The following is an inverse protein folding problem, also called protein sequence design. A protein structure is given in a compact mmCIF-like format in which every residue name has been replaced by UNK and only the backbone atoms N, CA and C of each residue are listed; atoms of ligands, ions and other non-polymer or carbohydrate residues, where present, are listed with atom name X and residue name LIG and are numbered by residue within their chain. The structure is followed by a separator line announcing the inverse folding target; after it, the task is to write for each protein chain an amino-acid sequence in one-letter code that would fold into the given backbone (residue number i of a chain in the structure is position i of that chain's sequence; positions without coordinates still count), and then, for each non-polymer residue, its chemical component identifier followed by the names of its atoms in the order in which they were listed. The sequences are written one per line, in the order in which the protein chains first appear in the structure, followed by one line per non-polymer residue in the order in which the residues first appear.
data_IF_591655523339
#
_entry.id   IF_591655523339
#
_cell.length_a   1.000
_cell.length_b   1.000
_cell.length_c   1.000
_cell.angle_alpha   90.00
_cell.angle_beta   90.00
_cell.angle_gamma   90.00
#
_symmetry.space_group_name_H-M   'P 1'
#
loop_
_entity.id
_entity.type
_entity.pdbx_description
1 polymer ?
#
# COMPACT_ATOMS: atom_id res chain seq x y z
N UNK A 1 -26.64 -80.70 -75.98
CA UNK A 1 -25.93 -81.06 -74.65
C UNK A 1 -25.74 -78.95 -75.10
N UNK A 2 -26.01 -78.27 -75.77
CA UNK A 2 -25.54 -76.80 -76.10
C UNK A 2 -26.74 -76.28 -75.26
N UNK A 3 -28.09 -76.14 -75.11
CA UNK A 3 -29.27 -75.79 -74.18
C UNK A 3 -28.87 -75.61 -73.04
N UNK A 4 -28.12 -76.95 -72.43
CA UNK A 4 -28.28 -76.71 -70.57
C UNK A 4 -27.43 -75.65 -70.25
N UNK A 5 -26.28 -75.28 -71.16
CA UNK A 5 -25.10 -74.51 -70.80
C UNK A 5 -25.29 -72.99 -70.60
N UNK A 6 -26.57 -72.10 -71.69
CA UNK A 6 -27.10 -71.16 -72.24
C UNK A 6 -27.99 -70.79 -71.06
N UNK A 7 -28.97 -71.88 -70.46
CA UNK A 7 -29.65 -71.60 -68.77
C UNK A 7 -29.34 -70.83 -68.03
N UNK A 8 -27.72 -72.13 -67.84
CA UNK A 8 -27.44 -71.71 -66.48
C UNK A 8 -26.25 -70.48 -66.45
N UNK A 9 -25.82 -69.75 -67.72
CA UNK A 9 -25.26 -68.97 -67.84
C UNK A 9 -26.13 -67.13 -67.58
N UNK A 10 -27.56 -67.54 -67.71
CA UNK A 10 -28.77 -67.05 -67.97
C UNK A 10 -28.93 -66.39 -66.19
N UNK A 11 -28.95 -67.31 -65.41
CA UNK A 11 -29.18 -67.36 -63.87
C UNK A 11 -28.12 -67.33 -63.18
N UNK A 12 -26.80 -67.50 -63.72
CA UNK A 12 -25.74 -66.71 -63.07
C UNK A 12 -25.62 -65.15 -63.35
N UNK A 13 -25.63 -64.85 -64.48
CA UNK A 13 -26.02 -63.09 -64.84
C UNK A 13 -27.30 -62.56 -64.10
N UNK A 14 -28.34 -63.02 -63.85
CA UNK A 14 -29.45 -62.74 -62.31
C UNK A 14 -28.86 -62.70 -61.59
N UNK A 15 -28.29 -63.56 -60.84
CA UNK A 15 -27.28 -63.73 -59.41
C UNK A 15 -26.65 -62.66 -59.34
N UNK A 16 -25.84 -62.67 -60.39
CA UNK A 16 -24.78 -61.42 -60.72
C UNK A 16 -25.23 -59.58 -60.54
N UNK A 17 -25.97 -59.54 -61.28
CA UNK A 17 -27.15 -57.97 -61.13
C UNK A 17 -27.64 -58.34 -59.51
N UNK A 18 -28.63 -59.19 -59.45
CA UNK A 18 -28.94 -58.75 -57.53
C UNK A 18 -27.93 -58.83 -56.66
N UNK A 19 -27.16 -59.45 -56.49
CA UNK A 19 -25.73 -59.39 -55.41
C UNK A 19 -25.13 -57.38 -56.00
N UNK A 20 -24.71 -57.17 -57.43
CA UNK A 20 -24.58 -55.78 -57.32
C UNK A 20 -25.65 -54.86 -56.63
N UNK A 21 -26.69 -55.09 -56.91
CA UNK A 21 -27.94 -54.20 -56.09
C UNK A 21 -27.94 -54.26 -54.92
N UNK A 22 -27.97 -55.28 -53.95
CA UNK A 22 -28.28 -55.36 -52.72
C UNK A 22 -26.25 -54.89 -52.18
N UNK A 23 -25.53 -55.26 -53.06
CA UNK A 23 -24.12 -54.57 -52.46
C UNK A 23 -24.20 -52.66 -52.86
N UNK A 24 -24.93 -52.36 -53.83
CA UNK A 24 -25.30 -50.79 -54.03
C UNK A 24 -25.80 -50.48 -53.13
N UNK A 25 -26.97 -51.25 -52.51
CA UNK A 25 -27.80 -50.53 -51.44
C UNK A 25 -27.08 -50.49 -49.92
N UNK A 26 -26.12 -51.91 -49.90
CA UNK A 26 -25.43 -51.63 -48.34
C UNK A 26 -24.56 -50.34 -48.22
N UNK A 27 -23.78 -50.26 -49.36
CA UNK A 27 -22.82 -48.85 -49.14
C UNK A 27 -23.82 -47.58 -49.22
N UNK A 28 -24.40 -47.59 -50.00
CA UNK A 28 -25.86 -46.16 -49.98
C UNK A 28 -26.11 -45.97 -48.32
N UNK A 29 -26.99 -47.74 -48.07
CA UNK A 29 -27.11 -47.60 -46.38
C UNK A 29 -25.84 -47.48 -45.41
N UNK A 30 -24.91 -47.74 -45.44
CA UNK A 30 -23.39 -47.63 -45.12
C UNK A 30 -23.11 -45.72 -45.02
N UNK A 31 -22.95 -45.33 -46.04
CA UNK A 31 -23.10 -43.82 -46.43
C UNK A 31 -24.01 -42.95 -45.12
N UNK A 32 -25.05 -43.26 -45.62
CA UNK A 32 -26.25 -42.87 -44.98
C UNK A 32 -26.14 -42.76 -43.08
N UNK A 33 -25.83 -43.77 -42.91
CA UNK A 33 -25.61 -44.74 -41.29
C UNK A 33 -24.17 -43.58 -40.54
N UNK A 34 -23.07 -43.59 -41.59
CA UNK A 34 -21.71 -42.73 -41.43
C UNK A 34 -21.85 -41.17 -41.26
N UNK A 35 -22.78 -40.53 -42.33
CA UNK A 35 -22.76 -39.24 -42.84
C UNK A 35 -23.83 -38.38 -41.89
N UNK A 36 -24.90 -39.37 -41.55
CA UNK A 36 -25.88 -38.69 -40.79
C UNK A 36 -25.72 -38.03 -39.35
N UNK A 37 -24.75 -38.82 -38.47
CA UNK A 37 -24.53 -38.82 -36.64
C UNK A 37 -23.30 -37.23 -36.96
N UNK A 38 -22.71 -37.34 -38.37
CA UNK A 38 -21.82 -36.13 -38.39
C UNK A 38 -22.50 -34.80 -38.53
N UNK A 39 -23.53 -34.96 -39.15
CA UNK A 39 -24.79 -33.52 -39.63
C UNK A 39 -25.21 -32.72 -38.52
N UNK A 40 -25.07 -33.61 -36.88
CA UNK A 40 -25.92 -33.13 -36.30
C UNK A 40 -25.16 -32.98 -35.15
N UNK A 41 -24.01 -33.26 -34.56
CA UNK A 41 -23.07 -33.10 -33.76
C UNK A 41 -22.90 -31.25 -33.85
N UNK A 42 -23.45 -30.53 -32.71
CA UNK A 42 -23.22 -29.11 -33.00
C UNK A 42 -20.96 -28.91 -32.58
N UNK A 43 -20.73 -28.14 -33.15
CA UNK A 43 -18.94 -28.25 -33.11
C UNK A 43 -18.52 -27.89 -31.36
N UNK A 44 -17.74 -28.13 -31.23
CA UNK A 44 -17.15 -28.13 -30.00
C UNK A 44 -17.11 -26.51 -29.03
N UNK A 45 -16.88 -25.53 -30.25
CA UNK A 45 -17.17 -24.06 -30.04
C UNK A 45 -18.65 -24.11 -29.74
N UNK A 46 -19.73 -24.38 -30.09
CA UNK A 46 -20.99 -24.14 -29.50
C UNK A 46 -21.15 -24.27 -27.79
N UNK A 47 -20.71 -25.53 -27.87
CA UNK A 47 -21.05 -25.84 -26.24
C UNK A 47 -19.82 -25.16 -25.79
N UNK A 48 -18.93 -24.77 -25.90
CA UNK A 48 -18.02 -23.76 -24.59
C UNK A 48 -18.43 -22.51 -24.64
N UNK A 49 -19.20 -22.21 -25.51
CA UNK A 49 -20.10 -20.69 -25.88
C UNK A 49 -21.10 -20.82 -24.93
N UNK A 50 -21.86 -21.90 -25.12
CA UNK A 50 -23.28 -22.39 -24.24
C UNK A 50 -22.54 -22.05 -22.58
N UNK A 51 -21.31 -22.90 -22.35
CA UNK A 51 -21.14 -23.30 -21.00
C UNK A 51 -20.58 -21.50 -20.27
N UNK A 52 -19.67 -20.80 -21.19
CA UNK A 52 -19.95 -19.65 -21.01
C UNK A 52 -20.88 -18.59 -21.04
N UNK A 53 -21.60 -18.77 -21.91
CA UNK A 53 -23.20 -18.18 -21.30
C UNK A 53 -24.09 -18.55 -20.25
N UNK A 54 -24.32 -20.02 -19.93
CA UNK A 54 -24.77 -20.19 -18.09
C UNK A 54 -24.23 -20.02 -17.44
N UNK A 55 -22.36 -19.86 -17.43
CA UNK A 55 -22.03 -19.50 -16.49
C UNK A 55 -22.32 -18.01 -16.32
N UNK A 56 -22.12 -16.90 -16.77
CA UNK A 56 -22.72 -16.19 -16.84
C UNK A 56 -24.33 -15.46 -16.10
N UNK A 57 -25.15 -16.25 -16.54
CA UNK A 57 -26.45 -16.23 -15.91
C UNK A 57 -26.56 -16.47 -14.65
N UNK A 58 -25.90 -17.41 -14.25
CA UNK A 58 -25.57 -17.82 -12.91
C UNK A 58 -24.59 -16.81 -11.97
N UNK A 59 -23.78 -16.14 -12.58
CA UNK A 59 -23.09 -14.93 -11.79
C UNK A 59 -23.73 -13.87 -11.83
N UNK A 60 -25.20 -13.76 -12.66
CA UNK A 60 -25.93 -12.57 -12.85
C UNK A 60 -26.53 -13.15 -11.35
N UNK A 61 -27.25 -14.11 -11.56
CA UNK A 61 -28.49 -14.06 -10.73
C UNK A 61 -27.98 -13.93 -9.27
N UNK A 62 -25.99 -14.29 -8.69
CA UNK A 62 -25.60 -14.48 -7.82
C UNK A 62 -25.08 -12.69 -7.21
N UNK A 63 -25.76 -11.87 -8.18
CA UNK A 63 -25.17 -10.72 -8.25
C UNK A 63 -23.97 -10.22 -8.69
N UNK A 64 -23.27 -11.06 -9.03
CA UNK A 64 -21.66 -11.06 -9.89
C UNK A 64 -21.73 -10.37 -10.97
N UNK A 65 -22.28 -9.17 -11.24
CA UNK A 65 -22.23 -8.94 -12.58
C UNK A 65 -21.04 -7.93 -13.33
N UNK A 66 -20.10 -8.26 -12.90
CA UNK A 66 -18.64 -7.64 -13.42
C UNK A 66 -18.24 -9.20 -13.86
N UNK A 67 -18.20 -10.29 -12.71
CA UNK A 67 -17.66 -11.49 -13.21
C UNK A 67 -18.25 -12.09 -14.66
N UNK A 68 -19.93 -11.39 -14.45
CA UNK A 68 -20.45 -12.07 -15.50
C UNK A 68 -20.44 -11.80 -16.97
N UNK A 69 -20.11 -9.99 -16.79
CA UNK A 69 -19.35 -9.07 -18.32
C UNK A 69 -18.23 -10.00 -18.88
N UNK A 70 -17.08 -10.15 -18.01
CA UNK A 70 -15.92 -10.58 -17.92
C UNK A 70 -16.16 -11.85 -18.95
N UNK A 71 -17.15 -13.09 -18.39
CA UNK A 71 -17.62 -14.46 -18.89
C UNK A 71 -18.26 -13.76 -20.10
N UNK A 72 -19.24 -13.11 -20.37
CA UNK A 72 -19.98 -13.01 -21.95
C UNK A 72 -18.91 -12.44 -22.64
N UNK A 73 -18.25 -11.81 -22.75
CA UNK A 73 -16.64 -11.02 -23.43
C UNK A 73 -15.94 -11.97 -23.91
N UNK A 74 -15.79 -13.11 -23.57
CA UNK A 74 -15.48 -14.43 -23.97
C UNK A 74 -15.83 -15.47 -25.24
N UNK A 75 -17.19 -15.33 -25.60
CA UNK A 75 -17.92 -16.27 -25.91
C UNK A 75 -17.69 -15.45 -27.54
N UNK A 76 -17.75 -16.66 -28.12
CA UNK A 76 -17.01 -16.57 -29.38
C UNK A 76 -18.04 -16.20 -30.49
N UNK A 77 -17.23 -15.19 -31.68
CA UNK A 77 -18.90 -14.71 -32.81
C UNK A 77 -19.07 -15.66 -33.65
N UNK A 78 -18.23 -16.94 -33.58
CA UNK A 78 -18.18 -17.86 -34.91
C UNK A 78 -19.54 -18.75 -34.62
N UNK A 79 -20.03 -18.40 -33.12
CA UNK A 79 -21.40 -19.00 -32.62
C UNK A 79 -22.42 -17.44 -32.64
N UNK A 80 -23.23 -17.61 -33.60
CA UNK A 80 -23.52 -16.15 -33.67
C UNK A 80 -25.06 -16.43 -32.59
N UNK A 81 -25.87 -17.32 -32.46
CA UNK A 81 -27.16 -17.74 -31.65
C UNK A 81 -26.68 -17.29 -30.13
N UNK A 82 -25.40 -17.73 -29.52
CA UNK A 82 -25.15 -18.08 -28.22
C UNK A 82 -24.26 -16.50 -28.10
N UNK A 83 -23.66 -16.37 -29.40
CA UNK A 83 -22.97 -14.67 -29.51
C UNK A 83 -24.02 -13.69 -28.81
N UNK A 84 -25.36 -13.59 -29.74
CA UNK A 84 -26.07 -12.50 -29.88
C UNK A 84 -27.45 -12.67 -28.39
N UNK A 85 -27.25 -14.13 -27.88
CA UNK A 85 -28.21 -14.29 -26.74
C UNK A 85 -27.01 -13.33 -25.31
N UNK A 86 -25.56 -13.54 -25.78
CA UNK A 86 -24.70 -12.87 -25.06
C UNK A 86 -24.39 -11.42 -24.98
N UNK A 87 -25.00 -10.90 -26.17
CA UNK A 87 -24.61 -8.88 -26.13
C UNK A 87 -26.06 -8.92 -25.34
N UNK A 88 -27.30 -9.39 -25.88
CA UNK A 88 -28.73 -9.27 -25.34
C UNK A 88 -28.59 -8.83 -23.74
N UNK A 89 -28.02 -10.28 -22.46
CA UNK A 89 -27.78 -10.11 -21.84
C UNK A 89 -26.50 -9.39 -20.78
N UNK A 90 -25.52 -9.33 -21.65
CA UNK A 90 -24.82 -8.30 -21.45
C UNK A 90 -24.96 -6.35 -21.45
N UNK A 91 -25.85 -6.21 -22.14
CA UNK A 91 -27.00 -4.93 -22.26
C UNK A 91 -28.36 -4.95 -21.24
N UNK A 92 -28.38 -5.88 -20.63
CA UNK A 92 -29.20 -5.81 -19.87
C UNK A 92 -28.31 -5.85 -18.36
N UNK A 93 -27.23 -6.58 -18.03
CA UNK A 93 -26.87 -6.48 -16.84
C UNK A 93 -25.64 -5.12 -16.94
N UNK A 94 -25.51 -4.29 -18.27
CA UNK A 94 -25.09 -2.92 -17.75
C UNK A 94 -26.35 -2.02 -17.72
N UNK A 95 -27.88 -2.13 -17.98
CA UNK A 95 -28.62 -1.25 -17.77
C UNK A 95 -28.80 -1.48 -15.95
N UNK A 96 -28.46 -2.86 -15.38
CA UNK A 96 -28.81 -3.46 -14.80
C UNK A 96 -28.22 -2.52 -13.32
N UNK A 97 -26.67 -2.35 -14.02
CA UNK A 97 -25.69 -1.74 -12.78
C UNK A 97 -25.50 -0.10 -12.90
N UNK A 98 -26.40 0.30 -14.27
CA UNK A 98 -26.59 1.79 -13.97
C UNK A 98 -27.80 2.18 -13.05
N UNK A 99 -28.87 1.39 -13.23
CA UNK A 99 -29.84 1.58 -12.03
C UNK A 99 -29.26 1.26 -10.72
N UNK A 100 -28.67 0.33 -10.33
CA UNK A 100 -27.93 -0.08 -8.91
C UNK A 100 -27.24 1.68 -8.74
N UNK A 101 -26.52 1.85 -9.29
CA UNK A 101 -25.61 2.89 -9.60
C UNK A 101 -26.68 4.03 -9.12
N UNK A 102 -27.63 4.30 -10.14
CA UNK A 102 -28.31 5.54 -9.48
C UNK A 102 -29.37 5.22 -8.42
N UNK A 103 -29.97 3.95 -7.64
CA UNK A 103 -30.26 3.82 -6.67
C UNK A 103 -29.77 4.50 -5.11
N UNK A 104 -28.24 4.47 -5.49
CA UNK A 104 -26.85 4.79 -4.49
C UNK A 104 -26.75 6.36 -4.92
N UNK A 105 -27.37 6.80 -5.67
CA UNK A 105 -27.03 8.48 -5.69
C UNK A 105 -27.22 8.89 -4.20
N UNK A 106 -26.09 9.28 -3.71
CA UNK A 106 -25.62 10.65 -2.96
C UNK A 106 -25.38 9.59 -1.35
N UNK A 107 -25.91 8.44 -1.11
CA UNK A 107 -25.55 7.97 -0.13
C UNK A 107 -23.88 7.43 0.14
N UNK A 108 -23.33 7.04 -1.26
CA UNK A 108 -22.12 6.20 -1.06
C UNK A 108 -21.40 7.35 -1.07
N UNK A 109 -21.41 8.66 -1.48
CA UNK A 109 -20.25 9.67 -1.66
C UNK A 109 -20.64 10.39 -0.48
N UNK A 110 -21.78 10.81 0.54
CA UNK A 110 -21.65 10.95 1.79
C UNK A 110 -21.02 9.66 2.95
N UNK A 111 -20.85 8.38 2.34
CA UNK A 111 -19.95 7.62 3.32
C UNK A 111 -18.69 7.67 2.60
N UNK A 112 -18.23 7.86 1.45
CA UNK A 112 -17.00 8.20 0.75
C UNK A 112 -16.26 9.47 1.67
N UNK A 113 -17.08 10.78 1.68
CA UNK A 113 -16.49 11.86 2.48
C UNK A 113 -16.41 11.92 3.92
N UNK A 114 -17.42 10.71 4.45
CA UNK A 114 -17.09 10.54 5.89
C UNK A 114 -15.33 9.54 6.39
N UNK A 115 -15.26 8.60 5.12
CA UNK A 115 -14.35 7.87 4.91
C UNK A 115 -12.99 8.98 4.93
N UNK A 116 -12.98 9.50 3.53
CA UNK A 116 -12.04 10.37 3.43
C UNK A 116 -11.93 11.40 4.60
N UNK A 117 -12.74 11.86 5.38
CA UNK A 117 -12.17 12.42 6.32
C UNK A 117 -11.79 11.90 7.78
N UNK A 118 -12.10 10.95 7.96
CA UNK A 118 -11.66 10.03 8.99
C UNK A 118 -9.48 9.36 8.62
N UNK A 119 -9.90 8.83 7.65
CA UNK A 119 -8.44 8.67 7.37
C UNK A 119 -7.59 9.59 7.26
N UNK A 120 -8.08 10.92 6.69
CA UNK A 120 -7.04 12.60 6.95
C UNK A 120 -6.57 12.51 7.83
N UNK A 121 -7.36 12.25 9.37
CA UNK A 121 -7.68 12.76 10.18
C UNK A 121 -6.44 11.04 11.68
N UNK A 122 -6.80 10.45 10.71
CA UNK A 122 -6.58 8.68 11.29
C UNK A 122 -5.57 8.26 10.38
N UNK A 123 -4.53 8.74 9.96
CA UNK A 123 -3.81 8.30 8.97
C UNK A 123 -3.15 6.55 9.10
N UNK A 124 -2.76 6.52 10.50
CA UNK A 124 -2.04 5.31 11.21
C UNK A 124 -2.78 4.14 11.70
N UNK A 125 -4.72 4.70 11.34
CA UNK A 125 -5.25 3.56 11.90
C UNK A 125 -5.74 2.29 11.20
N UNK A 126 -4.74 1.76 10.69
CA UNK A 126 -4.83 0.55 9.48
C UNK A 126 -6.03 -0.30 9.83
N UNK A 127 -6.12 -0.32 11.26
CA UNK A 127 -7.04 -1.70 11.29
C UNK A 127 -8.44 -1.19 11.06
N UNK A 128 -9.26 0.45 11.57
CA UNK A 128 -10.32 0.83 11.55
C UNK A 128 -10.31 1.19 9.94
N UNK A 129 -9.14 1.75 9.49
CA UNK A 129 -9.51 1.76 7.73
C UNK A 129 -9.45 0.93 7.38
N UNK A 130 -9.48 -0.52 7.53
CA UNK A 130 -9.77 -1.51 6.45
C UNK A 130 -10.87 -1.91 6.31
N UNK A 131 -11.02 -2.04 8.30
CA UNK A 131 -13.00 -2.44 8.26
C UNK A 131 -13.94 -1.48 7.58
N UNK A 132 -13.67 -0.36 7.62
CA UNK A 132 -14.53 0.47 6.91
C UNK A 132 -14.16 0.86 5.67
N UNK A 133 -13.31 0.17 4.47
CA UNK A 133 -12.85 -0.35 3.21
C UNK A 133 -13.75 -1.55 3.21
N UNK A 134 -13.49 -2.43 3.45
CA UNK A 134 -14.86 -3.67 3.48
C UNK A 134 -16.21 -3.26 3.70
N UNK A 135 -16.50 -2.56 4.58
CA UNK A 135 -17.95 -1.88 4.92
C UNK A 135 -19.04 -1.14 3.63
N UNK A 136 -17.34 -0.45 3.33
CA UNK A 136 -18.12 0.92 2.12
C UNK A 136 -17.87 -0.01 0.71
N UNK A 137 -17.15 -1.03 0.51
CA UNK A 137 -16.99 -2.18 -0.47
C UNK A 137 -18.42 -2.90 -0.33
N UNK A 138 -18.57 -3.64 0.49
CA UNK A 138 -19.75 -4.33 0.77
C UNK A 138 -21.35 -3.77 1.01
N UNK A 139 -21.27 -2.83 0.88
CA UNK A 139 -22.58 -2.03 0.95
C UNK A 139 -22.81 -0.97 -0.54
N UNK A 140 -21.56 -0.94 -1.06
CA UNK A 140 -21.88 0.00 -2.05
C UNK A 140 -20.53 -0.14 -3.32
N UNK A 141 -20.96 -2.03 -3.83
CA UNK A 141 -20.25 -2.49 -4.40
C UNK A 141 -19.83 -1.79 -6.01
N UNK A 142 -21.09 -1.17 -6.12
CA UNK A 142 -20.70 -0.15 -7.71
C UNK A 142 -20.37 1.42 -7.66
N UNK A 143 -20.11 1.73 -6.52
CA UNK A 143 -19.89 2.75 -6.57
C UNK A 143 -18.56 3.86 -7.56
N UNK A 144 -18.66 4.31 -7.64
CA UNK A 144 -17.68 5.51 -8.69
C UNK A 144 -16.54 5.33 -7.76
N UNK A 145 -16.72 5.32 -6.06
CA UNK A 145 -15.61 5.96 -5.40
C UNK A 145 -14.66 4.60 -4.85
N UNK A 146 -15.15 3.53 -5.49
CA UNK A 146 -14.07 2.70 -5.06
C UNK A 146 -12.83 2.72 -5.64
N UNK A 147 -12.38 2.82 -6.66
CA UNK A 147 -11.20 3.05 -7.23
C UNK A 147 -10.53 4.33 -6.52
N UNK A 148 -11.06 5.20 -5.81
CA UNK A 148 -10.41 5.82 -4.81
C UNK A 148 -10.28 5.88 -3.29
N UNK A 149 -10.79 4.54 -3.12
CA UNK A 149 -10.31 4.19 -1.68
C UNK A 149 -8.43 4.20 -1.36
N UNK A 150 -7.78 3.35 -2.38
CA UNK A 150 -6.17 2.98 -2.18
C UNK A 150 -5.22 4.40 -2.33
N UNK A 151 -5.83 5.21 -3.66
CA UNK A 151 -5.16 6.36 -3.79
C UNK A 151 -5.58 7.65 -2.43
N UNK A 152 -7.16 7.25 -1.89
CA UNK A 152 -7.05 8.21 -0.52
C UNK A 152 -6.12 7.99 0.33
N UNK A 153 -6.28 6.28 1.11
CA UNK A 153 -4.97 5.66 1.84
C UNK A 153 -3.72 6.32 1.63
N UNK A 154 -3.57 6.28 0.11
CA UNK A 154 -1.91 6.52 0.24
C UNK A 154 -1.74 7.86 0.18
N UNK A 155 -2.61 8.69 -0.41
CA UNK A 155 -2.73 10.15 -0.26
C UNK A 155 -2.43 10.73 1.47
N UNK A 156 -3.27 10.25 1.90
CA UNK A 156 -3.33 10.69 3.68
C UNK A 156 -2.01 10.30 4.47
N UNK A 157 -1.68 8.59 4.46
CA UNK A 157 -0.15 8.69 4.66
C UNK A 157 1.11 9.00 4.20
N UNK A 158 1.16 9.11 2.74
CA UNK A 158 2.14 10.60 2.43
C UNK A 158 2.11 11.92 2.86
N UNK A 159 1.23 12.21 3.16
CA UNK A 159 1.11 14.09 3.75
C UNK A 159 1.18 13.58 4.80
N UNK A 160 0.95 12.82 5.79
CA UNK A 160 1.48 12.30 7.64
C UNK A 160 2.83 12.41 7.08
N UNK A 161 3.40 11.47 6.13
CA UNK A 161 4.94 11.24 6.06
C UNK A 161 5.67 12.50 5.87
N UNK A 162 5.05 13.36 5.04
CA UNK A 162 5.70 14.59 4.64
C UNK A 162 5.92 15.74 5.37
N UNK A 163 4.80 15.68 6.78
CA UNK A 163 4.66 16.23 7.83
C UNK A 163 5.19 16.10 9.30
N UNK A 164 5.95 15.03 9.28
CA UNK A 164 6.58 14.20 10.24
C UNK A 164 8.06 14.71 10.08
N UNK A 165 8.16 14.69 8.36
CA UNK A 165 9.29 14.87 7.86
C UNK A 165 9.68 16.16 7.65
N UNK A 166 8.62 17.33 7.58
CA UNK A 166 8.99 18.72 7.84
C UNK A 166 8.95 19.21 9.38
N UNK A 167 8.64 18.60 10.44
CA UNK A 167 8.43 19.02 11.75
C UNK A 167 9.28 18.47 12.08
N UNK A 168 10.63 17.28 12.16
CA UNK A 168 11.78 16.58 12.37
C UNK A 168 12.50 17.64 11.77
N UNK A 169 12.96 18.01 10.52
CA UNK A 169 14.02 19.03 10.19
C UNK A 169 13.42 20.50 10.48
N UNK A 170 12.29 21.26 11.05
CA UNK A 170 12.19 22.05 12.10
C UNK A 170 12.98 22.22 13.60
N UNK A 171 12.70 20.46 14.15
CA UNK A 171 13.47 20.50 15.24
C UNK A 171 14.85 20.65 15.32
N UNK A 172 15.65 19.95 14.33
CA UNK A 172 17.30 20.03 14.09
C UNK A 172 17.65 21.13 13.77
N UNK A 173 17.05 22.13 12.85
CA UNK A 173 17.30 23.38 12.81
C UNK A 173 17.43 24.11 14.09
N UNK A 174 16.33 24.14 14.73
CA UNK A 174 15.78 24.95 16.36
C UNK A 174 17.12 24.39 16.83
N UNK A 175 17.94 23.35 17.06
CA UNK A 175 18.79 22.60 17.82
C UNK A 175 19.76 22.76 17.38
N UNK A 176 20.17 23.12 16.17
CA UNK A 176 21.58 23.31 15.52
C UNK A 176 21.57 24.57 15.76
N UNK A 177 20.34 25.94 15.32
CA UNK A 177 20.49 27.49 16.32
C UNK A 177 20.94 27.53 17.40
N UNK A 178 20.19 26.86 18.75
CA UNK A 178 20.64 26.76 19.85
C UNK A 178 22.24 26.83 20.02
N UNK A 179 22.76 25.20 19.56
CA UNK A 179 23.78 25.19 19.26
C UNK A 179 25.03 26.36 19.13
N UNK A 180 24.58 26.56 17.91
CA UNK A 180 25.60 28.04 17.59
C UNK A 180 25.53 29.28 18.72
N UNK A 181 24.52 28.92 19.59
CA UNK A 181 24.86 30.30 20.70
C UNK A 181 25.08 29.70 21.81
N UNK A 182 25.22 28.58 21.70
CA UNK A 182 25.99 27.39 23.08
C UNK A 182 25.27 27.46 24.07
N UNK A 183 23.76 27.34 23.35
CA UNK A 183 22.38 27.11 24.63
C UNK A 183 22.16 25.41 24.52
N UNK A 184 23.17 24.76 25.62
CA UNK A 184 22.87 22.96 25.33
C UNK A 184 21.74 22.71 26.24
N UNK A 185 21.22 23.61 27.06
CA UNK A 185 20.27 23.10 27.66
C UNK A 185 18.85 22.80 27.18
N UNK A 186 18.94 24.13 26.10
CA UNK A 186 17.66 24.54 25.18
C UNK A 186 17.81 23.75 24.12
N UNK A 187 19.08 23.04 23.54
CA UNK A 187 19.28 21.97 22.28
C UNK A 187 18.88 20.58 22.79
N UNK A 188 18.86 20.16 23.88
CA UNK A 188 18.55 19.19 24.76
C UNK A 188 17.42 19.25 24.84
N UNK A 189 16.51 20.00 25.59
CA UNK A 189 15.12 20.13 25.44
C UNK A 189 14.27 19.75 24.27
N UNK A 190 14.73 21.00 23.53
CA UNK A 190 14.37 20.45 21.91
C UNK A 190 13.94 18.71 21.76
N UNK A 191 15.27 18.42 21.67
CA UNK A 191 15.21 17.26 21.16
C UNK A 191 14.72 16.06 21.96
N UNK A 192 14.68 16.05 23.53
CA UNK A 192 14.01 15.12 24.65
C UNK A 192 12.18 15.73 23.80
N UNK A 193 11.99 16.63 24.16
CA UNK A 193 10.57 17.28 23.78
C UNK A 193 9.73 16.66 22.37
N UNK A 194 10.66 16.29 20.96
CA UNK A 194 10.87 15.96 20.03
C UNK A 194 10.30 14.74 20.70
N UNK A 195 11.50 13.69 20.63
CA UNK A 195 11.31 12.02 20.99
C UNK A 195 10.41 11.70 22.08
N UNK A 196 9.72 12.59 23.25
CA UNK A 196 8.63 12.35 23.95
C UNK A 196 7.43 11.90 23.28
N UNK A 197 7.34 13.12 22.11
CA UNK A 197 5.75 13.07 21.72
C UNK A 197 6.32 11.99 20.32
N UNK A 198 7.55 11.38 19.91
CA UNK A 198 7.42 10.49 18.84
C UNK A 198 8.44 9.36 18.96
N UNK A 199 7.88 8.61 19.92
CA UNK A 199 8.68 7.67 20.70
C UNK A 199 8.88 6.66 20.58
N UNK A 200 7.84 5.90 19.00
CA UNK A 200 7.72 5.22 18.41
C UNK A 200 8.35 5.39 16.65
N UNK A 201 8.62 7.09 16.52
CA UNK A 201 9.12 7.56 14.98
C UNK A 201 10.41 6.07 14.44
N UNK A 202 10.42 6.48 13.37
CA UNK A 202 11.36 5.76 12.70
C UNK A 202 12.80 6.81 12.76
N UNK A 203 12.59 7.65 13.08
CA UNK A 203 14.00 8.44 13.33
C UNK A 203 14.58 8.89 14.67
N UNK A 204 14.60 7.44 15.40
CA UNK A 204 14.77 7.58 16.57
C UNK A 204 16.58 7.47 16.51
N UNK A 205 17.41 6.92 15.60
CA UNK A 205 18.73 6.71 15.05
C UNK A 205 19.43 8.15 14.92
N UNK A 206 18.47 8.91 14.19
CA UNK A 206 18.85 10.21 13.79
C UNK A 206 18.55 11.15 15.25
N UNK A 207 18.19 11.05 16.31
CA UNK A 207 17.26 11.50 17.56
C UNK A 207 18.79 11.09 18.47
N UNK A 208 19.15 10.06 18.24
CA UNK A 208 20.32 9.76 19.43
C UNK A 208 21.62 10.09 18.59
N UNK A 209 21.88 10.17 17.37
CA UNK A 209 22.95 10.98 16.74
C UNK A 209 23.25 12.44 16.96
N UNK A 210 21.99 12.86 17.49
CA UNK A 210 22.00 14.43 17.32
C UNK A 210 22.17 14.81 18.59
N UNK A 211 21.32 13.76 19.44
CA UNK A 211 22.07 13.75 21.28
C UNK A 211 23.33 13.86 21.67
N UNK A 212 24.61 13.06 20.60
CA UNK A 212 25.64 12.74 21.19
C UNK A 212 26.37 13.98 20.68
N UNK A 213 26.15 14.61 19.07
CA UNK A 213 26.36 16.02 18.52
C UNK A 213 26.33 17.23 19.91
N UNK A 214 25.24 16.87 20.29
CA UNK A 214 25.09 18.53 21.68
C UNK A 214 26.33 18.46 22.68
N UNK A 215 26.15 16.74 23.02
CA UNK A 215 27.58 16.45 24.41
C UNK A 215 28.46 16.71 23.49
N UNK A 216 28.95 16.46 22.19
CA UNK A 216 29.86 16.84 22.02
C UNK A 216 30.59 17.91 22.03
N UNK A 217 29.66 18.67 21.61
CA UNK A 217 29.78 20.45 21.21
C UNK A 217 29.96 20.68 22.54
N UNK A 218 29.16 20.59 23.46
CA UNK A 218 29.13 20.92 25.26
C UNK A 218 30.38 20.85 25.61
N UNK A 219 31.08 19.30 25.36
CA UNK A 219 32.37 19.23 26.09
C UNK A 219 33.57 20.44 25.00
N UNK A 220 33.52 20.46 24.31
CA UNK A 220 34.36 21.13 23.32
C UNK A 220 34.21 22.50 24.11
N UNK A 221 33.20 22.72 24.13
CA UNK A 221 32.82 24.20 24.81
C UNK A 221 33.49 24.05 25.74
N UNK A 222 33.51 23.43 27.11
CA UNK A 222 34.16 23.66 28.01
C UNK A 222 35.09 23.28 28.01
N UNK A 223 35.58 22.24 27.60
CA UNK A 223 37.76 21.89 27.41
C UNK A 223 37.92 23.64 27.01
N UNK A 224 37.51 24.50 25.73
CA UNK A 224 38.42 25.39 25.57
C UNK A 224 37.80 26.91 26.76
N UNK A 225 36.79 26.89 27.41
CA UNK A 225 36.46 27.95 28.11
C UNK A 225 37.42 27.59 29.53
N UNK A 226 37.67 26.55 30.31
CA UNK A 226 37.99 25.86 31.13
C UNK A 226 39.49 26.25 30.95
N UNK A 227 40.35 26.21 29.82
CA UNK A 227 41.75 26.04 29.50
C UNK A 227 41.74 28.14 29.57
N UNK A 228 41.01 28.90 29.13
CA UNK A 228 41.11 29.82 29.34
C UNK A 228 40.78 30.80 30.42
N UNK A 229 40.12 30.09 31.29
CA UNK A 229 39.48 30.25 32.55
C UNK A 229 41.11 29.98 33.48
N UNK A 230 41.61 28.78 33.29
CA UNK A 230 42.99 28.18 33.97
C UNK A 230 44.34 29.44 33.76
N UNK A 231 44.27 29.67 32.63
CA UNK A 231 45.52 31.09 32.48
C UNK A 231 45.32 32.07 33.49
N UNK A 232 43.83 32.54 32.96
CA UNK A 232 43.43 33.65 34.19
C UNK A 232 43.94 33.18 35.75
N UNK A 233 43.54 32.19 36.12
CA UNK A 233 44.32 31.82 37.22
C UNK A 233 45.61 31.39 37.53
N UNK A 234 46.26 31.20 36.70
CA UNK A 234 47.95 31.78 36.99
C UNK A 234 48.29 33.24 36.74
N UNK A 235 47.39 33.97 35.97
CA UNK A 235 47.35 34.93 35.72
C UNK A 235 46.73 35.65 37.08
N UNK A 236 46.56 35.54 38.17
CA UNK A 236 45.76 35.62 39.48
C UNK A 236 44.54 36.55 39.37
N UNK A 237 44.24 36.60 38.33
CA UNK A 237 42.55 36.98 37.62
C UNK A 237 41.40 36.44 38.45
N UNK A 238 41.27 35.68 39.27
CA UNK A 238 39.96 35.17 40.16
C UNK A 238 38.44 35.75 39.59
N UNK A 239 38.53 36.49 39.47
CA UNK A 239 37.21 37.10 39.57
C UNK A 239 36.56 36.96 37.80
N UNK A 240 37.50 36.99 37.14
CA UNK A 240 37.31 36.87 35.39
C UNK A 240 37.31 35.43 35.51
N UNK A 241 37.98 34.21 35.39
CA UNK A 241 38.34 33.47 35.74
C UNK A 241 36.78 32.22 36.12
N UNK A 242 36.40 33.15 37.68
CA UNK A 242 34.86 32.40 37.83
C UNK A 242 34.00 32.91 37.53
N UNK A 243 34.13 34.14 36.51
CA UNK A 243 32.82 34.38 36.03
C UNK A 243 32.73 33.23 34.38
N UNK A 244 33.57 32.67 33.96
CA UNK A 244 33.43 31.73 33.15
C UNK A 244 33.39 30.35 33.24
N UNK A 245 33.77 29.92 34.37
CA UNK A 245 32.78 28.83 35.12
C UNK A 245 31.56 29.13 35.49
N UNK A 246 30.80 30.49 35.43
CA UNK A 246 29.35 30.45 36.15
C UNK A 246 28.81 30.57 34.93
N UNK A 247 29.54 31.35 33.36
CA UNK A 247 29.16 31.04 31.84
C UNK A 247 28.83 29.95 31.26
N UNK A 248 29.65 28.89 32.02
CA UNK A 248 29.70 27.31 31.41
C UNK A 248 28.61 26.87 32.67
N UNK A 249 28.34 27.59 33.01
CA UNK A 249 27.12 26.42 34.37
C UNK A 249 25.43 27.40 33.65
N UNK A 250 25.54 28.27 33.21
CA UNK A 250 24.37 29.13 32.91
C UNK A 250 24.19 28.58 31.32
N UNK A 251 24.68 28.15 30.23
CA UNK A 251 24.91 27.74 29.02
C UNK A 251 24.31 25.94 29.21
N UNK A 252 24.86 25.41 30.14
CA UNK A 252 24.52 24.09 30.15
C UNK A 252 23.22 23.65 31.12
N UNK A 253 23.03 24.80 31.80
CA UNK A 253 21.70 24.89 32.52
C UNK A 253 21.75 24.40 33.94
N UNK A 254 21.06 25.09 34.85
CA UNK A 254 20.79 25.12 36.49
C UNK A 254 20.53 23.17 36.75
N UNK A 255 20.07 22.56 36.10
CA UNK A 255 19.42 21.58 36.48
C UNK A 255 19.75 20.72 35.26
N UNK A 256 21.17 19.86 35.17
CA UNK A 256 22.04 19.20 34.02
C UNK A 256 20.92 18.06 33.72
N UNK A 257 20.79 18.02 32.45
CA UNK A 257 20.64 16.56 32.03
C UNK A 257 21.55 15.83 32.34
N UNK A 258 21.21 14.13 32.44
CA UNK A 258 22.48 12.99 32.98
C UNK A 258 23.87 13.52 32.19
N UNK A 259 23.41 13.71 30.60
CA UNK A 259 24.85 13.74 29.57
C UNK A 259 24.80 14.84 29.83
N UNK A 260 25.40 15.67 30.39
CA UNK A 260 25.96 17.08 31.13
C UNK A 260 26.13 16.94 32.72
N UNK A 261 26.06 15.90 33.34
CA UNK A 261 26.32 15.80 34.69
C UNK A 261 27.46 16.21 35.27
N UNK A 262 28.65 15.02 34.41
CA UNK A 262 29.53 15.51 34.74
C UNK A 262 30.94 16.98 34.14
N UNK A 263 30.14 17.54 33.82
CA UNK A 263 30.50 19.20 33.04
C UNK A 263 30.44 19.68 34.14
N UNK A 264 28.87 19.80 34.26
CA UNK A 264 28.01 21.07 35.42
C UNK A 264 28.87 20.60 37.06
N UNK A 265 29.37 19.35 37.34
CA UNK A 265 29.80 19.40 38.50
C UNK A 265 31.35 19.68 39.09
N UNK A 266 31.81 19.41 37.36
CA UNK A 266 33.82 20.08 37.20
C UNK A 266 33.16 21.66 37.55
N UNK A 267 32.69 22.35 36.29
CA UNK A 267 32.45 23.78 36.69
C UNK A 267 32.29 24.10 37.97
N UNK A 268 31.51 23.48 38.91
CA UNK A 268 31.40 23.93 40.24
C UNK A 268 32.07 23.90 41.25
N UNK A 269 32.63 22.52 41.20
CA UNK A 269 34.02 22.51 41.65
C UNK A 269 34.88 23.63 41.88
N UNK A 270 35.05 24.16 40.31
CA UNK A 270 36.10 24.86 40.20
C UNK A 270 35.82 26.56 40.81
N UNK A 271 34.37 26.77 40.67
CA UNK A 271 33.54 28.26 41.14
C UNK A 271 34.17 28.16 42.95
N UNK A 272 34.31 26.73 43.21
CA UNK A 272 34.19 26.71 44.67
C UNK A 272 35.91 26.96 45.66
N UNK A 273 36.80 26.31 44.42
CA UNK A 273 38.03 26.51 44.56
C UNK A 273 38.63 27.53 44.27
N UNK A 274 38.41 28.19 43.36
CA UNK A 274 38.60 30.11 42.91
C UNK A 274 37.82 30.63 44.06
N UNK A 275 36.97 30.33 44.56
CA UNK A 275 36.37 31.49 45.94
C UNK A 275 37.12 31.06 46.82
N UNK A 276 37.45 30.03 47.44
CA UNK A 276 38.50 29.91 48.42
C UNK A 276 40.21 30.63 48.14
N UNK A 277 40.54 30.59 46.80
CA UNK A 277 41.43 31.45 46.76
C UNK A 277 41.51 32.84 46.46
N UNK A 278 40.46 33.82 46.77
CA UNK A 278 39.95 34.86 46.77
C UNK A 278 40.19 34.90 48.25
N UNK A 279 39.33 34.23 49.10
CA UNK A 279 39.13 34.58 50.35
C UNK A 279 40.46 34.44 51.07
N UNK A 280 42.07 33.47 50.71
CA UNK A 280 42.67 33.42 51.21
C UNK A 280 43.97 34.70 51.09
N UNK A 281 43.62 35.06 49.95
CA UNK A 281 44.34 36.66 49.74
C UNK A 281 43.58 38.03 50.19
N UNK A 282 42.68 37.82 50.94
CA UNK A 282 41.69 39.09 51.29
C UNK A 282 41.65 38.91 53.09
N UNK A 283 42.15 37.70 53.69
CA UNK A 283 42.53 37.65 54.83
C UNK A 283 43.64 37.70 55.31
#
# INVERSE_FOLDING_TARGET
METSRAAIRAERNKAKDAIRTVVTLVVALAAVVIILPMLTSNPPEYYRAQDLYNAAIRLKKNGDLDTAISKLKQIPDNVPEIYRKGEKLLDEIQREKQELQAAMRGEDEKAFEKFKTYVYGHPRDTDNITVMVEDFRKKFPYSRYIENIDTTISDAQKRMELEEEATFKRMLDAVDNALLSNEYEQAMSILIRYYDSHKYSKKRDNIIKKQKDIVDSCMKYYSLQSAKANRLIGDRKYQEARSIYSDILNKIGGTPFAEFKNIFYAANMEIDRIAKLIQSKNG
#
